data_IF_459480250607
#
_entry.id   IF_459480250607
#
_cell.length_a   1.000
_cell.length_b   1.000
_cell.length_c   1.000
_cell.angle_alpha   90.00
_cell.angle_beta   90.00
_cell.angle_gamma   90.00
#
_symmetry.space_group_name_H-M   'P 1'
#
loop_
_entity.id
_entity.type
_entity.pdbx_description
1 polymer ?
#
# COMPACT_ATOMS: atom_id res chain seq x y z
N UNK A 1 -11.30 -3.24 14.36
CA UNK A 1 -11.45 -2.80 13.16
C UNK A 1 -10.38 -2.26 12.02
N UNK A 2 -9.66 -1.15 12.87
CA UNK A 2 -8.60 -0.41 12.54
C UNK A 2 -7.63 -1.05 11.63
N UNK A 3 -7.11 -2.32 12.13
CA UNK A 3 -5.75 -2.84 11.85
C UNK A 3 -6.28 -3.36 10.34
N UNK A 4 -7.98 -3.68 10.07
CA UNK A 4 -8.19 -4.04 9.08
C UNK A 4 -7.95 -3.08 7.91
N UNK A 5 -8.28 -1.78 7.95
CA UNK A 5 -7.80 -0.86 7.05
C UNK A 5 -6.26 -0.66 6.78
N UNK A 6 -6.23 -0.55 7.69
CA UNK A 6 -4.35 -0.32 7.60
C UNK A 6 -3.78 -1.69 7.41
N UNK A 7 -4.05 -3.07 7.40
CA UNK A 7 -3.51 -3.88 6.29
C UNK A 7 -3.67 -3.92 4.67
N UNK A 8 -5.33 -3.11 4.96
CA UNK A 8 -5.47 -2.44 3.78
C UNK A 8 -4.89 -1.80 2.30
N UNK A 9 -4.56 -0.72 3.38
CA UNK A 9 -3.91 0.52 2.57
C UNK A 9 -2.41 0.06 2.27
N UNK A 10 -1.79 -0.87 3.17
CA UNK A 10 -0.42 -1.21 2.89
C UNK A 10 -0.65 -2.03 1.92
N UNK A 11 -1.22 -3.32 1.39
CA UNK A 11 -1.24 -3.89 0.17
C UNK A 11 -1.69 -2.92 -0.84
N UNK A 12 -2.27 -2.06 -1.03
CA UNK A 12 -2.50 -0.80 -2.00
C UNK A 12 -1.25 -0.17 -2.14
N UNK A 13 -0.58 0.32 -1.32
CA UNK A 13 0.80 0.92 -1.24
C UNK A 13 1.65 0.11 -2.18
N UNK A 14 1.84 -1.18 -1.52
CA UNK A 14 2.62 -1.71 -2.20
C UNK A 14 2.67 -2.18 -3.39
N UNK A 15 1.11 -2.47 -3.91
CA UNK A 15 1.08 -2.62 -5.38
C UNK A 15 1.05 -1.49 -6.24
N UNK A 16 1.17 -0.17 -5.93
CA UNK A 16 1.30 1.00 -6.11
C UNK A 16 3.19 1.45 -6.55
N UNK A 17 3.69 0.78 -5.64
CA UNK A 17 5.07 1.12 -5.47
C UNK A 17 5.68 -0.15 -6.53
N UNK A 18 5.31 -1.43 -6.21
CA UNK A 18 5.63 -1.91 -7.72
C UNK A 18 5.83 -1.51 -8.83
N UNK A 19 4.08 -1.14 -9.40
CA UNK A 19 4.20 0.17 -10.52
C UNK A 19 4.74 0.79 -10.84
N UNK A 20 5.43 1.66 -9.92
CA UNK A 20 6.40 2.95 -10.19
C UNK A 20 7.66 2.66 -9.99
N UNK A 21 7.98 1.44 -9.78
CA UNK A 21 9.39 0.92 -9.64
C UNK A 21 9.74 0.26 -10.86
N UNK A 22 8.39 -0.06 -11.79
CA UNK A 22 8.66 -0.75 -13.29
C UNK A 22 8.90 0.29 -14.22
N UNK A 23 8.23 1.87 -13.97
CA UNK A 23 7.75 2.65 -14.99
C UNK A 23 8.63 4.06 -14.69
N UNK A 24 9.19 4.26 -13.63
CA UNK A 24 10.48 5.27 -13.13
C UNK A 24 11.21 4.31 -12.47
N UNK A 25 12.25 5.03 -13.06
CA UNK A 25 14.03 5.33 -11.90
C UNK A 25 13.70 5.86 -10.39
N UNK A 26 13.41 4.77 -9.57
CA UNK A 26 13.91 5.43 -7.94
C UNK A 26 14.28 5.88 -7.43
N UNK A 27 14.03 7.34 -7.45
CA UNK A 27 15.07 8.36 -6.35
C UNK A 27 15.15 7.22 -5.08
N UNK A 28 16.40 7.84 -4.58
CA UNK A 28 16.38 7.96 -3.22
C UNK A 28 15.15 8.04 -2.11
N UNK A 29 14.99 9.15 -2.34
CA UNK A 29 14.37 9.63 -1.20
C UNK A 29 12.61 8.71 -1.30
N UNK A 30 12.04 8.21 -2.79
CA UNK A 30 11.14 6.81 -2.66
C UNK A 30 11.48 5.58 -2.01
N UNK A 31 13.04 5.01 -2.14
CA UNK A 31 13.33 3.86 -1.64
C UNK A 31 13.25 4.15 -0.15
N UNK A 32 13.94 4.98 0.62
CA UNK A 32 13.81 5.22 2.05
C UNK A 32 11.87 5.39 1.99
N UNK A 33 11.30 5.80 1.44
CA UNK A 33 9.76 5.80 1.85
C UNK A 33 8.92 3.86 1.68
N UNK A 34 9.62 3.65 0.74
CA UNK A 34 9.20 2.05 0.82
C UNK A 34 9.52 1.18 1.84
N UNK A 35 10.98 1.59 2.32
CA UNK A 35 11.82 0.82 3.59
C UNK A 35 10.95 1.01 4.47
N UNK A 36 10.65 2.81 4.58
CA UNK A 36 9.59 2.74 6.23
C UNK A 36 8.49 2.45 6.13
N UNK A 37 7.53 2.61 4.85
CA UNK A 37 6.21 1.58 4.82
C UNK A 37 6.27 -0.23 5.60
N UNK A 38 8.00 -0.30 4.86
CA UNK A 38 7.57 -1.79 5.00
C UNK A 38 7.68 -2.14 7.13
N UNK A 39 8.63 -1.28 7.27
CA UNK A 39 9.09 -0.95 9.02
C UNK A 39 7.34 -1.08 9.30
N UNK A 40 6.31 -0.41 9.43
CA UNK A 40 4.92 -0.26 9.46
C UNK A 40 4.46 -1.11 9.29
N UNK A 41 4.16 -2.03 8.05
CA UNK A 41 3.79 -3.21 7.14
C UNK A 41 4.48 -4.26 8.85
N UNK A 42 5.56 -4.21 9.24
CA UNK A 42 6.28 -5.68 10.12
C UNK A 42 5.21 -5.46 11.48
N UNK A 43 5.38 -4.23 11.59
CA UNK A 43 4.70 -3.73 12.62
C UNK A 43 3.34 -4.05 13.37
N UNK A 44 2.34 -3.70 11.97
CA UNK A 44 0.89 -3.90 11.91
C UNK A 44 0.95 -5.19 12.09
N UNK A 45 1.45 -6.13 11.10
CA UNK A 45 1.33 -7.63 11.35
C UNK A 45 1.56 -7.83 12.38
N UNK A 46 2.86 -7.73 13.34
CA UNK A 46 3.50 -8.31 14.50
C UNK A 46 1.98 -7.89 15.81
N UNK A 47 1.44 -6.63 15.35
CA UNK A 47 0.32 -6.53 16.44
C UNK A 47 -1.46 -7.37 16.09
N UNK A 48 -1.69 -7.65 14.75
CA UNK A 48 -2.32 -7.98 14.62
C UNK A 48 -2.25 -9.38 14.78
N UNK A 49 -1.10 -10.51 14.91
CA UNK A 49 -0.75 -11.88 15.10
C UNK A 49 -0.60 -11.99 16.92
N UNK A 50 -0.71 -10.98 17.20
CA UNK A 50 -1.06 -10.83 18.82
C UNK A 50 -2.56 -11.00 19.25
N UNK A 51 -3.46 -10.26 18.70
CA UNK A 51 -4.77 -9.24 19.26
C UNK A 51 -5.81 -10.24 18.19
N UNK A 52 -5.03 -10.62 17.22
CA UNK A 52 -6.44 -11.22 16.34
C UNK A 52 -6.03 -12.85 16.16
N UNK A 53 -7.48 -13.63 15.49
CA UNK A 53 -7.20 -15.00 14.95
C UNK A 53 -6.51 -15.19 13.87
N UNK A 54 -5.74 -16.04 13.89
CA UNK A 54 -4.59 -16.04 12.63
C UNK A 54 -5.32 -16.33 11.42
N UNK A 55 -6.32 -17.14 11.59
CA UNK A 55 -7.15 -17.18 10.75
C UNK A 55 -8.04 -15.66 9.90
N UNK A 56 -8.46 -15.10 10.74
CA UNK A 56 -8.49 -13.71 10.27
C UNK A 56 -7.71 -13.41 9.64
N UNK A 57 -6.57 -13.32 10.25
CA UNK A 57 -5.07 -12.18 9.74
C UNK A 57 -5.28 -12.54 7.82
N UNK A 58 -5.16 -14.06 8.17
CA UNK A 58 -5.27 -14.63 6.39
C UNK A 58 -6.12 -14.42 5.86
N UNK A 59 -7.14 -14.12 5.96
CA UNK A 59 -8.56 -13.99 5.17
C UNK A 59 -8.79 -12.67 4.73
N UNK A 60 -8.67 -11.72 6.22
CA UNK A 60 -8.33 -10.26 5.73
C UNK A 60 -6.96 -9.76 4.67
N UNK A 61 -6.02 -10.11 4.78
CA UNK A 61 -4.70 -10.22 3.86
C UNK A 61 -5.31 -10.66 2.45
N UNK A 62 -5.32 -11.78 2.28
CA UNK A 62 -6.22 -12.36 1.10
C UNK A 62 -6.67 -11.39 0.18
N UNK A 63 -7.83 -11.25 0.91
CA UNK A 63 -9.03 -10.00 0.42
C UNK A 63 -8.24 -8.75 0.44
N UNK A 64 -7.61 -8.27 1.19
CA UNK A 64 -6.72 -7.14 0.90
C UNK A 64 -5.58 -7.01 -0.17
N UNK A 65 -5.13 -7.97 -0.67
CA UNK A 65 -4.16 -8.46 -1.84
C UNK A 65 -5.29 -8.43 -3.24
N UNK A 66 -6.57 -9.05 -3.38
CA UNK A 66 -6.95 -9.09 -4.25
C UNK A 66 -7.84 -7.97 -4.27
N UNK A 67 -8.10 -7.02 -3.58
CA UNK A 67 -9.02 -5.93 -3.83
C UNK A 67 -7.61 -4.41 -4.40
N UNK A 68 -6.69 -5.12 -3.73
CA UNK A 68 -5.33 -3.95 -4.05
C UNK A 68 -5.29 -4.48 -5.70
N UNK A 69 -5.01 -5.31 -5.74
CA UNK A 69 -4.50 -5.70 -6.97
C UNK A 69 -5.89 -5.65 -8.38
N UNK A 70 -7.05 -5.20 -7.89
CA UNK A 70 -8.07 -5.30 -8.83
C UNK A 70 -8.08 -3.61 -9.05
N UNK A 71 -8.03 -2.92 -8.26
CA UNK A 71 -8.12 -1.41 -7.73
C UNK A 71 -6.96 -0.67 -8.67
N UNK A 72 -5.45 -1.51 -8.77
CA UNK A 72 -4.42 -1.51 -9.73
C UNK A 72 -4.60 -1.67 -10.85
N UNK A 73 -4.88 -2.48 -11.27
CA UNK A 73 -5.41 -2.98 -12.78
C UNK A 73 -6.17 -2.06 -13.44
N UNK A 74 -7.72 -1.72 -12.52
CA UNK A 74 -8.57 -1.06 -13.00
C UNK A 74 -7.94 0.61 -13.38
N UNK A 75 -6.95 1.05 -12.17
CA UNK A 75 -6.10 2.58 -12.27
C UNK A 75 -5.32 1.77 -14.13
N UNK A 76 -4.24 0.91 -14.04
CA UNK A 76 -3.61 0.60 -15.19
C UNK A 76 -4.46 0.65 -16.96
N UNK A 77 -5.51 -0.36 -16.31
CA UNK A 77 -6.33 -0.06 -17.66
C UNK A 77 -6.98 1.11 -18.22
N UNK A 78 -7.38 2.19 -17.03
CA UNK A 78 -8.34 3.07 -17.09
C UNK A 78 -7.03 4.36 -17.81
N UNK A 79 -5.22 3.96 -17.30
CA UNK A 79 -4.30 4.88 -17.73
C UNK A 79 -3.06 4.30 -18.47
N UNK A 80 -3.63 3.06 -19.35
CA UNK A 80 -2.74 2.98 -20.18
C UNK A 80 -4.28 2.54 -21.36
N UNK A 81 -3.86 3.56 -22.41
CA UNK A 81 -4.87 3.71 -23.67
C UNK A 81 -3.90 2.85 -24.55
N UNK A 82 -4.10 2.16 -25.71
CA UNK A 82 -3.13 1.35 -26.15
C UNK A 82 -1.66 0.97 -25.70
N UNK A 83 -1.13 0.55 -24.52
CA UNK A 83 -0.01 -0.08 -24.26
C UNK A 83 0.92 0.87 -23.40
N UNK A 84 0.40 2.18 -24.01
CA UNK A 84 1.19 3.37 -23.80
C UNK A 84 0.72 3.97 -22.25
N UNK A 85 1.38 4.72 -21.42
CA UNK A 85 1.42 5.65 -20.19
C UNK A 85 0.59 6.95 -20.59
N UNK A 86 -0.36 6.83 -20.20
CA UNK A 86 -1.17 8.16 -19.85
C UNK A 86 -0.27 9.42 -19.77
N UNK A 87 -0.26 10.31 -20.29
CA UNK A 87 0.95 11.31 -19.51
C UNK A 87 0.07 12.02 -18.51
N UNK A 88 0.62 11.51 -17.10
CA UNK A 88 0.13 12.30 -15.65
C UNK A 88 0.18 10.80 -14.43
N UNK A 89 0.90 9.73 -14.88
CA UNK A 89 2.04 8.82 -13.64
C UNK A 89 2.48 9.30 -12.31
N UNK A 90 2.97 10.17 -13.09
CA UNK A 90 4.01 11.37 -12.02
C UNK A 90 3.21 12.10 -10.50
N UNK A 91 2.09 12.34 -11.36
CA UNK A 91 0.69 12.63 -10.26
C UNK A 91 0.04 11.73 -9.30
N UNK A 92 -0.14 11.09 -9.68
CA UNK A 92 -0.45 9.52 -8.98
C UNK A 92 -0.02 9.20 -8.21
N UNK A 93 2.17 9.05 -8.38
CA UNK A 93 2.93 8.43 -7.74
C UNK A 93 2.97 9.86 -6.74
N UNK A 94 3.79 11.02 -6.87
CA UNK A 94 3.52 11.91 -6.16
C UNK A 94 3.03 12.05 -5.12
N UNK A 95 1.62 11.84 -5.33
CA UNK A 95 0.40 11.95 -4.51
C UNK A 95 0.53 10.18 -3.52
N UNK A 96 1.69 9.64 -3.81
CA UNK A 96 1.57 8.56 -2.93
C UNK A 96 1.88 8.98 -1.37
N UNK A 97 2.45 10.12 -1.05
CA UNK A 97 3.14 10.39 0.10
C UNK A 97 2.19 10.87 1.19
N UNK A 98 0.90 11.31 0.55
CA UNK A 98 -0.35 11.09 1.38
C UNK A 98 -0.55 9.94 1.89
N UNK A 99 -0.60 8.90 1.28
CA UNK A 99 -1.26 7.84 1.61
C UNK A 99 -0.67 6.86 2.91
N UNK A 100 1.12 7.33 2.59
CA UNK A 100 1.73 7.11 3.51
C UNK A 100 1.68 8.23 4.71
N UNK A 101 1.68 8.87 4.91
CA UNK A 101 1.23 10.09 6.08
C UNK A 101 -0.14 9.35 6.48
N UNK A 102 -1.05 8.81 5.64
CA UNK A 102 -2.24 8.17 6.60
C UNK A 102 -1.89 6.94 7.19
N UNK A 103 -1.18 5.55 6.38
CA UNK A 103 -0.41 4.60 6.68
C UNK A 103 -0.31 5.03 8.31
N UNK A 104 1.44 5.87 8.42
CA UNK A 104 1.63 6.34 9.22
C UNK A 104 1.11 6.80 10.71
N UNK A 105 0.17 7.39 10.11
CA UNK A 105 -1.01 8.37 11.26
C UNK A 105 -1.68 7.06 12.05
N UNK A 106 -2.16 6.43 11.09
CA UNK A 106 -3.18 4.80 11.81
C UNK A 106 -2.59 4.15 12.52
N UNK A 107 -1.38 3.58 11.93
CA UNK A 107 -0.33 2.83 12.81
C UNK A 107 0.02 3.56 13.98
N UNK A 108 0.39 4.64 14.31
CA UNK A 108 0.74 5.67 15.66
C UNK A 108 -0.55 5.22 16.35
N UNK A 109 -2.10 5.90 15.81
CA UNK A 109 -3.39 5.31 16.65
C UNK A 109 -3.11 4.17 16.84
N UNK A 110 -2.99 3.05 16.17
CA UNK A 110 -3.29 1.73 16.77
C UNK A 110 -2.82 1.39 17.88
N UNK A 111 -1.10 1.74 17.64
CA UNK A 111 -0.43 1.56 19.25
C UNK A 111 -0.42 2.49 20.34
N UNK A 112 -1.41 3.28 20.35
CA UNK A 112 -2.08 4.41 21.34
C UNK A 112 -3.44 3.45 22.21
N UNK A 113 -4.40 2.99 21.03
CA UNK A 113 -5.13 1.89 21.64
C UNK A 113 -5.43 1.25 21.72
#
# INVERSE_FOLDING_TARGET
MLTYIIIQLIFIYFKIARVHKKEEKLNLFWKMQHILVFIVALLTFAYAINHMGLYMLVLVSLFSFIIAGMLITAVQLGIFVDGKPLLGMHIVYKNTIYLVALIYFLCALLWIV
#
